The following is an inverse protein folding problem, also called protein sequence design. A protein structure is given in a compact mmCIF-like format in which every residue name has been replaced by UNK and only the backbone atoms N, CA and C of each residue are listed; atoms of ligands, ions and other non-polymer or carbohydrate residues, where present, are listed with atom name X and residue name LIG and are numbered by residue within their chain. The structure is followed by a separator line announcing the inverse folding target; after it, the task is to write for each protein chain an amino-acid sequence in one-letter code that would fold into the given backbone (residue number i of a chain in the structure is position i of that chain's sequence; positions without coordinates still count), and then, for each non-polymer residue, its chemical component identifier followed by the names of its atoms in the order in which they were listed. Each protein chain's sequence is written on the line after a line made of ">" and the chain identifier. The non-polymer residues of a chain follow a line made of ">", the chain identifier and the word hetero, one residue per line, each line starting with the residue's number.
data_IF_974015651198
#
_entry.id   IF_974015651198
#
_cell.length_a   1.000
_cell.length_b   1.000
_cell.length_c   1.000
_cell.angle_alpha   90.00
_cell.angle_beta   90.00
_cell.angle_gamma   90.00
#
_symmetry.space_group_name_H-M   'P 1'
#
loop_
_entity.id
_entity.type
_entity.pdbx_description
1 polymer ?
#
# COMPACT_ATOMS: atom_id res chain seq x y z
N UNK A 1 6.18 58.97 -6.90
CA UNK A 1 5.04 58.60 -6.91
C UNK A 1 5.16 56.92 -6.90
N UNK A 2 6.61 56.14 -6.53
CA UNK A 2 7.12 55.11 -7.14
C UNK A 2 7.50 54.00 -5.92
N UNK A 3 6.17 53.57 -5.09
CA UNK A 3 6.26 53.26 -4.13
C UNK A 3 5.35 52.15 -3.23
N UNK A 4 4.18 51.63 -4.39
CA UNK A 4 3.00 50.68 -4.70
C UNK A 4 3.26 49.34 -5.55
N UNK A 5 4.18 49.52 -6.16
CA UNK A 5 4.10 47.98 -6.93
C UNK A 5 5.07 47.02 -6.54
N UNK A 6 6.31 47.58 -5.45
CA UNK A 6 7.35 46.42 -5.28
C UNK A 6 6.61 45.64 -3.76
N UNK A 7 5.05 46.38 -3.50
CA UNK A 7 4.64 45.55 -2.63
C UNK A 7 4.19 44.11 -2.93
N UNK A 8 3.80 44.17 -4.36
CA UNK A 8 2.85 43.30 -4.56
C UNK A 8 3.45 42.12 -5.18
N UNK A 9 5.16 42.07 -5.50
CA UNK A 9 5.47 41.18 -5.93
C UNK A 9 6.44 40.24 -4.60
N UNK A 10 6.12 40.42 -3.46
CA UNK A 10 6.91 39.54 -2.62
C UNK A 10 5.55 38.74 -1.88
N UNK A 11 4.20 38.97 -2.81
CA UNK A 11 3.21 38.08 -2.11
C UNK A 11 2.70 36.75 -3.24
N UNK A 12 3.44 36.88 -4.12
CA UNK A 12 3.61 36.14 -5.19
C UNK A 12 4.37 34.34 -4.73
N UNK A 13 5.42 34.37 -3.91
CA UNK A 13 5.87 33.00 -3.11
C UNK A 13 5.00 32.53 -2.60
N UNK A 14 4.42 33.20 -1.25
CA UNK A 14 3.12 32.28 -0.65
C UNK A 14 1.96 31.73 -1.00
N UNK A 15 1.32 32.03 -2.38
CA UNK A 15 0.45 31.70 -2.80
C UNK A 15 1.09 30.66 -3.42
N UNK A 16 2.37 30.28 -3.86
CA UNK A 16 3.07 28.96 -4.26
C UNK A 16 3.66 28.08 -3.60
N UNK A 17 3.57 27.78 -2.27
CA UNK A 17 3.50 27.21 -1.44
C UNK A 17 2.31 25.60 -1.67
N UNK A 18 1.75 25.55 -2.64
CA UNK A 18 0.98 24.22 -2.76
C UNK A 18 2.56 23.12 -2.29
N UNK A 19 1.95 22.28 -1.46
CA UNK A 19 1.52 21.01 -1.72
C UNK A 19 1.33 20.36 -0.50
N UNK A 20 -0.12 19.45 -0.40
CA UNK A 20 -0.36 18.01 0.33
C UNK A 20 -0.40 18.86 1.70
N UNK A 21 -1.46 19.08 2.21
CA UNK A 21 -1.98 18.56 3.72
C UNK A 21 -2.14 17.15 3.47
N UNK A 22 -1.49 16.00 3.75
CA UNK A 22 -1.78 14.85 3.94
C UNK A 22 -2.61 14.94 4.81
N UNK A 23 -4.12 14.66 4.73
CA UNK A 23 -4.84 14.52 5.94
C UNK A 23 -4.27 13.42 6.31
N UNK A 24 -4.28 13.45 7.86
CA UNK A 24 -4.39 12.32 8.83
C UNK A 24 -4.89 10.90 8.39
N UNK A 25 -4.70 10.24 7.80
CA UNK A 25 -4.83 9.00 7.56
C UNK A 25 -4.40 8.37 8.83
N UNK A 26 -5.08 8.64 9.70
CA UNK A 26 -4.95 7.77 11.16
C UNK A 26 -4.28 6.39 11.16
N UNK A 27 -3.22 6.14 10.92
CA UNK A 27 -2.59 4.86 10.72
C UNK A 27 -3.18 4.20 11.86
N UNK A 28 -4.02 3.16 11.23
CA UNK A 28 -4.97 2.53 12.29
C UNK A 28 -4.23 1.24 12.73
N UNK A 29 -3.53 1.59 13.82
CA UNK A 29 -2.23 0.13 14.62
C UNK A 29 -3.63 -0.86 14.66
N UNK A 30 -3.42 -2.28 14.07
CA UNK A 30 -4.11 -2.91 14.70
C UNK A 30 -4.09 -3.63 16.18
N UNK A 31 -5.12 -2.98 16.82
CA UNK A 31 -5.14 -3.16 18.47
C UNK A 31 -5.42 -4.34 18.63
N UNK A 32 -4.59 -5.31 19.24
CA UNK A 32 -5.46 -7.08 19.05
C UNK A 32 -5.54 -7.22 20.85
N UNK A 33 -7.01 -7.57 20.74
CA UNK A 33 -7.58 -7.88 21.95
C UNK A 33 -6.83 -8.90 23.01
N UNK A 34 -5.78 -9.84 22.93
CA UNK A 34 -4.97 -10.72 22.89
C UNK A 34 -3.73 -11.18 22.16
N UNK A 35 -2.61 -10.93 23.34
CA UNK A 35 -1.36 -11.20 22.94
C UNK A 35 -0.79 -12.64 23.16
N UNK A 36 -0.10 -13.03 22.09
CA UNK A 36 -0.18 -12.71 20.83
C UNK A 36 -1.32 -13.43 20.14
N UNK A 37 -2.03 -12.70 19.45
CA UNK A 37 -2.81 -12.66 18.19
C UNK A 37 -3.33 -14.23 17.65
N UNK A 38 -4.49 -15.03 17.95
CA UNK A 38 -5.00 -16.06 17.53
C UNK A 38 -4.61 -16.50 16.28
N UNK A 39 -4.66 -15.57 15.35
CA UNK A 39 -5.12 -15.14 14.03
C UNK A 39 -4.06 -15.16 13.36
N UNK A 40 -3.05 -14.74 13.90
CA UNK A 40 -1.34 -14.43 13.55
C UNK A 40 -0.57 -15.27 12.73
N UNK A 41 -1.05 -16.88 12.60
CA UNK A 41 -0.33 -17.68 11.90
C UNK A 41 -1.41 -17.33 10.51
N UNK A 42 -2.29 -17.01 10.51
CA UNK A 42 -3.30 -16.73 9.59
C UNK A 42 -2.69 -16.12 7.99
N UNK A 43 -1.96 -14.73 8.65
CA UNK A 43 -1.11 -13.91 8.04
C UNK A 43 0.33 -14.00 7.73
N UNK A 44 0.78 -13.10 6.48
CA UNK A 44 2.05 -13.69 6.09
C UNK A 44 2.88 -12.41 6.67
N UNK A 45 3.62 -12.64 7.69
CA UNK A 45 4.59 -11.44 8.35
C UNK A 45 5.78 -11.18 8.01
N UNK A 46 6.05 -10.25 7.55
CA UNK A 46 7.44 -9.46 6.87
C UNK A 46 7.55 -10.28 5.79
N UNK A 47 7.35 -10.71 4.67
CA UNK A 47 7.83 -10.61 3.52
C UNK A 47 8.81 -10.86 2.99
N UNK A 48 9.14 -9.38 3.17
CA UNK A 48 10.51 -8.47 2.85
C UNK A 48 11.89 -8.60 3.42
N UNK A 49 12.76 -8.77 2.77
CA UNK A 49 14.28 -9.21 3.59
C UNK A 49 14.88 -7.96 3.09
N UNK A 50 14.22 -6.68 3.71
CA UNK A 50 14.49 -5.37 3.99
C UNK A 50 14.89 -4.56 2.75
N UNK A 51 14.09 -4.95 1.85
CA UNK A 51 13.61 -4.17 0.65
C UNK A 51 13.17 -5.54 -0.61
N UNK A 52 12.17 -4.50 -0.90
CA UNK A 52 11.08 -5.13 -2.05
C UNK A 52 11.93 -6.08 -3.08
N UNK A 53 11.13 -7.10 -3.31
CA UNK A 53 11.57 -8.05 -4.13
C UNK A 53 12.10 -7.63 -5.62
N UNK A 54 12.37 -7.55 -6.61
CA UNK A 54 11.51 -8.12 -8.22
C UNK A 54 10.49 -7.87 -8.47
N UNK A 55 10.29 -6.74 -9.17
CA UNK A 55 8.45 -6.54 -9.41
C UNK A 55 7.78 -6.03 -8.58
N UNK A 56 8.91 -5.41 -7.29
CA UNK A 56 7.66 -4.83 -6.29
C UNK A 56 8.29 -3.45 -6.29
N UNK A 57 7.58 -2.42 -5.84
CA UNK A 57 7.79 -0.97 -5.47
C UNK A 57 7.91 -0.59 -3.91
N UNK A 58 9.12 0.04 -3.43
CA UNK A 58 9.05 0.68 -1.81
C UNK A 58 7.62 1.47 -1.76
N UNK A 59 7.01 1.28 -0.67
CA UNK A 59 5.71 2.16 -0.16
C UNK A 59 5.78 2.44 0.99
N UNK A 60 5.25 3.46 1.54
CA UNK A 60 5.41 3.83 3.27
C UNK A 60 4.66 3.17 3.83
N UNK A 61 2.89 2.69 3.37
CA UNK A 61 1.89 2.13 3.67
C UNK A 61 1.64 1.11 2.20
N UNK A 62 1.83 0.09 2.37
CA UNK A 62 1.52 -0.52 0.65
C UNK A 62 -0.18 -1.62 1.26
N UNK A 63 -0.64 -1.41 2.24
CA UNK A 63 -1.83 -2.21 2.98
C UNK A 63 -1.62 -3.77 3.57
N UNK A 64 -2.51 -3.75 3.62
CA UNK A 64 -2.33 -5.89 4.00
C UNK A 64 -3.26 -6.96 2.67
N UNK A 65 -4.12 -6.23 1.99
CA UNK A 65 -4.44 -7.01 0.87
C UNK A 65 -4.13 -6.96 -0.40
N UNK A 66 -3.14 -7.29 -0.60
CA UNK A 66 -2.29 -7.61 -2.16
C UNK A 66 -3.23 -8.08 -3.30
N UNK A 67 -3.45 -7.74 -4.47
CA UNK A 67 -4.13 -9.02 -5.54
C UNK A 67 -2.89 -9.89 -5.88
N UNK A 68 -3.93 -11.31 -5.40
CA UNK A 68 -3.10 -12.48 -6.11
C UNK A 68 -3.72 -13.03 -6.99
N UNK A 69 -3.29 -13.84 -7.55
CA UNK A 69 -3.37 -14.88 -8.45
C UNK A 69 -5.53 -15.60 -8.47
N UNK A 70 -5.43 -15.90 -7.01
CA UNK A 70 -7.00 -16.40 -6.71
C UNK A 70 -7.39 -15.16 -6.29
N UNK A 71 -6.99 -14.29 -5.88
CA UNK A 71 -8.05 -12.76 -5.11
C UNK A 71 -7.95 -11.71 -5.29
N UNK A 72 -9.21 -10.59 -5.76
CA UNK A 72 -8.86 -9.50 -5.88
C UNK A 72 -9.70 -8.84 -4.87
N UNK A 73 -9.72 -7.80 -4.22
CA UNK A 73 -10.36 -7.19 -2.96
C UNK A 73 -11.14 -6.01 -3.75
N UNK A 74 -12.20 -6.14 -3.21
CA UNK A 74 -13.33 -4.64 -3.50
C UNK A 74 -13.04 -3.35 -2.51
N UNK A 75 -12.60 -4.22 -1.31
CA UNK A 75 -12.13 -2.90 -0.31
C UNK A 75 -11.29 -4.05 0.56
N UNK A 76 -10.61 -3.03 1.08
CA UNK A 76 -9.40 -3.44 2.06
C UNK A 76 -9.18 -2.15 3.36
N UNK A 77 -9.38 -2.65 4.71
CA UNK A 77 -9.00 -2.33 5.46
C UNK A 77 -7.93 -1.32 5.12
N UNK A 78 -8.09 -0.26 5.80
CA UNK A 78 -6.78 0.92 5.83
C UNK A 78 -5.87 0.80 6.72
N UNK A 79 -5.13 -0.57 7.04
CA UNK A 79 -4.22 -0.78 7.67
C UNK A 79 -2.63 -1.08 6.93
N UNK A 80 -1.74 -0.01 7.16
CA UNK A 80 0.33 -0.84 7.22
C UNK A 80 0.37 -2.19 7.60
N UNK A 81 -0.08 -2.62 6.32
CA UNK A 81 1.22 -4.21 6.32
C UNK A 81 2.31 -4.01 6.48
N UNK A 82 2.55 -4.26 4.88
CA UNK A 82 3.75 -4.15 4.52
C UNK A 82 4.35 -2.79 3.75
N UNK A 83 5.55 -2.82 3.53
CA UNK A 83 6.17 -1.54 3.21
C UNK A 83 6.55 -1.70 1.55
N UNK A 84 5.80 -2.87 0.95
CA UNK A 84 5.86 -3.08 -0.37
C UNK A 84 5.03 -3.76 -1.34
N UNK A 85 4.79 -2.92 -2.07
CA UNK A 85 3.50 -3.17 -3.47
C UNK A 85 4.02 -3.42 -4.66
N UNK A 86 3.34 -4.40 -5.39
CA UNK A 86 3.47 -4.79 -6.51
C UNK A 86 3.19 -4.04 -7.49
N UNK A 87 4.27 -4.40 -8.71
CA UNK A 87 4.23 -3.31 -9.46
C UNK A 87 2.89 -3.26 -10.58
N UNK A 88 2.54 -2.30 -11.25
CA UNK A 88 1.71 -2.72 -12.41
C UNK A 88 1.64 -3.85 -13.04
N UNK A 89 0.93 -5.04 -12.60
CA UNK A 89 0.41 -6.07 -14.09
C UNK A 89 1.04 -7.14 -13.26
N UNK A 90 1.53 -7.01 -12.40
CA UNK A 90 2.01 -8.03 -10.81
C UNK A 90 1.16 -8.33 -9.74
N UNK A 91 0.68 -9.62 -9.34
CA UNK A 91 0.24 -10.26 -8.31
C UNK A 91 0.89 -10.53 -7.36
N UNK A 92 0.98 -10.52 -6.04
CA UNK A 92 1.36 -11.42 -4.95
C UNK A 92 1.39 -12.56 -4.95
N UNK A 93 2.23 -13.63 -4.43
CA UNK A 93 2.21 -14.62 -4.76
C UNK A 93 2.36 -15.01 -3.31
N UNK A 94 1.28 -15.65 -2.42
CA UNK A 94 1.78 -16.36 -1.18
C UNK A 94 2.70 -17.03 -0.45
N UNK A 95 2.97 -17.95 -1.65
CA UNK A 95 3.86 -19.62 -1.77
C UNK A 95 5.14 -19.10 -2.05
N UNK A 96 5.60 -18.27 -3.03
CA UNK A 96 6.90 -17.45 -3.27
C UNK A 96 7.34 -16.07 -2.39
N UNK A 97 6.25 -15.88 -2.24
CA UNK A 97 6.71 -14.64 -1.04
C UNK A 97 7.09 -13.01 -2.26
N UNK A 98 6.48 -13.29 -3.58
CA UNK A 98 7.00 -12.75 -4.58
C UNK A 98 6.10 -12.16 -5.43
N UNK A 99 6.23 -10.81 -6.40
CA UNK A 99 5.30 -10.15 -7.20
C UNK A 99 5.81 -11.15 -8.16
N UNK A 100 4.78 -12.00 -9.00
CA UNK A 100 5.28 -12.20 -10.61
C UNK A 100 3.83 -12.11 -11.37
N UNK A 101 4.02 -12.27 -12.87
CA UNK A 101 3.48 -11.42 -13.79
C UNK A 101 1.96 -11.66 -13.64
N UNK A 102 0.91 -11.97 -14.12
CA UNK A 102 -0.43 -12.14 -13.96
C UNK A 102 -0.51 -13.27 -14.75
N UNK A 103 0.17 -13.45 -16.06
CA UNK A 103 0.33 -14.27 -17.13
C UNK A 103 0.60 -15.77 -16.97
N UNK A 104 1.83 -15.25 -15.37
CA UNK A 104 2.36 -16.57 -14.90
C UNK A 104 1.78 -17.25 -14.06
N UNK A 105 0.42 -16.91 -13.87
CA UNK A 105 -0.61 -17.13 -12.26
C UNK A 105 -0.96 -18.86 -12.86
N UNK A 106 -1.10 -19.84 -11.95
CA UNK A 106 -1.63 -21.30 -12.79
C UNK A 106 -2.88 -21.36 -13.37
N UNK A 107 -2.63 -21.82 -14.55
CA UNK A 107 -4.00 -21.53 -15.60
C UNK A 107 -5.14 -22.08 -14.96
N UNK A 108 -4.85 -23.10 -14.46
CA UNK A 108 -6.19 -23.70 -13.62
C UNK A 108 -6.78 -22.69 -12.32
N UNK A 109 -5.75 -21.92 -11.90
CA UNK A 109 -6.67 -20.39 -11.24
C UNK A 109 -7.12 -19.70 -11.87
N UNK A 110 -8.39 -19.60 -11.24
CA UNK A 110 -9.57 -18.17 -11.78
C UNK A 110 -9.54 -17.45 -10.79
N UNK A 111 -9.38 -16.09 -10.84
CA UNK A 111 -9.21 -15.41 -9.97
C UNK A 111 -10.36 -14.86 -9.72
N UNK A 112 -11.26 -14.53 -8.21
CA UNK A 112 -12.11 -14.62 -7.80
C UNK A 112 -12.62 -12.78 -7.06
N UNK A 113 -13.34 -12.02 -7.48
CA UNK A 113 -13.52 -10.75 -6.97
C UNK A 113 -13.73 -11.09 -5.27
N UNK A 114 -13.66 -10.51 -4.28
CA UNK A 114 -14.19 -11.02 -3.07
C UNK A 114 -14.32 -9.66 -2.22
N UNK A 115 -15.13 -9.39 -1.40
CA UNK A 115 -15.20 -8.50 -0.48
C UNK A 115 -13.84 -7.65 0.01
N UNK A 116 -12.88 -8.66 0.50
CA UNK A 116 -11.45 -8.56 0.91
C UNK A 116 -11.13 -9.79 1.40
N UNK A 117 -10.04 -9.74 0.56
CA UNK A 117 -8.79 -10.62 1.13
C UNK A 117 -7.56 -10.25 1.88
N UNK A 118 -7.54 -10.64 2.87
CA UNK A 118 -6.65 -9.90 3.67
C UNK A 118 -5.02 -10.69 4.09
N UNK A 119 -3.80 -10.41 3.27
CA UNK A 119 -2.85 -11.49 3.27
C UNK A 119 -1.83 -11.46 4.16
N UNK A 120 -1.63 -9.59 4.52
CA UNK A 120 -0.46 -9.22 5.26
C UNK A 120 -0.76 -9.04 7.15
N UNK A 121 -0.27 -9.46 7.61
CA UNK A 121 -0.36 -8.90 9.02
C UNK A 121 -0.41 -7.22 9.13
#
# INVERSE_FOLDING_TARGET
>A
MVWFKSLCLLLLPALLMISVTSTDDEDHILDHDVDPDPGRMKYIWNPFLGFCGENASMMRCAGVCPETCAFKSLKCPKFCGVNCVCKPNYVYDEKLQLCILKSDCPQDVKQQVVESHRVFQ
#
